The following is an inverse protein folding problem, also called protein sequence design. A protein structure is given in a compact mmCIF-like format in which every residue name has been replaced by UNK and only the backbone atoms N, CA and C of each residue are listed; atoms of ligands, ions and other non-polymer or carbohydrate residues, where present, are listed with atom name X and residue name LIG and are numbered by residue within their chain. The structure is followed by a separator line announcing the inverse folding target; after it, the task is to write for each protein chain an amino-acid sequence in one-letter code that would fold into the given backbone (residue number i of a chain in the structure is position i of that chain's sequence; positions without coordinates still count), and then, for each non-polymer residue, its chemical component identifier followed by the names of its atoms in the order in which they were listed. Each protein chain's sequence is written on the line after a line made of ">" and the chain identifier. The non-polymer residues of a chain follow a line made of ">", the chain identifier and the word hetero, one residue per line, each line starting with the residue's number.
data_IF_155926729209
#
_entry.id   IF_155926729209
#
_cell.length_a   1.000
_cell.length_b   1.000
_cell.length_c   1.000
_cell.angle_alpha   90.00
_cell.angle_beta   90.00
_cell.angle_gamma   90.00
#
_symmetry.space_group_name_H-M   'P 1'
#
loop_
_entity.id
_entity.type
_entity.pdbx_description
1 polymer ?
#
# COMPACT_ATOMS: atom_id res chain seq x y z
N UNK A 1 -40.78 -11.65 -19.62
CA UNK A 1 -39.52 -12.72 -20.22
C UNK A 1 -38.58 -12.13 -19.12
N UNK A 2 -38.36 -12.64 -18.10
CA UNK A 2 -37.95 -11.75 -17.21
C UNK A 2 -35.96 -11.75 -16.73
N UNK A 3 -35.11 -11.03 -17.90
CA UNK A 3 -33.98 -10.68 -17.63
C UNK A 3 -33.02 -10.88 -16.42
N UNK A 4 -33.18 -11.85 -16.13
CA UNK A 4 -32.03 -11.86 -14.30
C UNK A 4 -30.76 -11.90 -14.77
N UNK A 5 -30.39 -10.83 -13.93
CA UNK A 5 -28.71 -10.46 -13.76
C UNK A 5 -27.98 -11.61 -13.82
N UNK A 6 -28.52 -12.78 -12.51
CA UNK A 6 -27.86 -13.74 -11.89
C UNK A 6 -28.07 -15.04 -12.82
N UNK A 7 -26.17 -15.37 -13.20
CA UNK A 7 -26.43 -16.58 -13.71
C UNK A 7 -26.27 -17.60 -12.76
N UNK A 8 -26.58 -19.17 -13.11
CA UNK A 8 -25.98 -19.71 -12.01
C UNK A 8 -24.61 -20.73 -12.50
N UNK A 9 -23.52 -20.87 -11.55
CA UNK A 9 -22.16 -21.65 -11.77
C UNK A 9 -22.06 -22.70 -11.27
N UNK A 10 -21.11 -23.90 -11.81
CA UNK A 10 -21.07 -24.67 -11.00
C UNK A 10 -19.86 -24.50 -10.32
N UNK A 11 -20.24 -25.46 -8.78
CA UNK A 11 -19.95 -25.16 -7.91
C UNK A 11 -17.82 -25.45 -7.52
N UNK A 12 -18.03 -26.59 -8.14
CA UNK A 12 -16.47 -27.64 -8.56
C UNK A 12 -16.01 -27.24 -9.63
N UNK A 13 -16.33 -25.91 -10.35
CA UNK A 13 -15.32 -25.24 -11.97
C UNK A 13 -14.40 -24.78 -11.33
N UNK A 14 -13.25 -24.71 -11.79
CA UNK A 14 -11.71 -23.90 -12.10
C UNK A 14 -12.56 -22.41 -12.45
N UNK A 15 -12.47 -21.08 -11.65
CA UNK A 15 -12.77 -20.06 -12.28
C UNK A 15 -12.29 -19.57 -13.55
N UNK A 16 -12.74 -19.30 -14.74
CA UNK A 16 -12.07 -18.66 -15.83
C UNK A 16 -10.90 -17.83 -15.61
N UNK A 17 -10.11 -18.49 -16.40
CA UNK A 17 -8.78 -17.48 -16.75
C UNK A 17 -9.39 -16.24 -16.84
N UNK A 18 -8.90 -15.08 -16.74
CA UNK A 18 -9.11 -13.48 -17.25
C UNK A 18 -7.95 -13.61 -18.26
N UNK A 19 -8.13 -13.04 -19.42
CA UNK A 19 -6.96 -13.14 -20.52
C UNK A 19 -6.14 -11.88 -19.74
N UNK A 20 -4.75 -11.90 -19.79
CA UNK A 20 -4.15 -10.76 -19.55
C UNK A 20 -4.10 -9.56 -20.84
N UNK A 21 -5.30 -8.53 -20.83
CA UNK A 21 -5.54 -7.77 -21.39
C UNK A 21 -4.41 -6.46 -21.60
N UNK A 22 -3.16 -6.99 -22.72
CA UNK A 22 -2.16 -6.32 -22.91
C UNK A 22 -2.75 -5.03 -23.10
N UNK A 23 -3.14 -4.21 -22.67
CA UNK A 23 -3.58 -2.93 -22.44
C UNK A 23 -2.17 -2.18 -22.25
N UNK A 24 -2.08 -1.35 -23.55
CA UNK A 24 -0.89 -0.17 -24.40
C UNK A 24 -0.25 -0.27 -23.24
N UNK A 25 0.94 -0.22 -22.55
CA UNK A 25 2.02 0.15 -21.41
C UNK A 25 1.10 1.47 -21.01
N UNK A 26 1.29 1.78 -19.63
CA UNK A 26 1.09 3.02 -18.69
C UNK A 26 1.57 4.06 -19.61
N UNK A 27 3.21 3.62 -19.93
CA UNK A 27 4.00 5.08 -20.88
C UNK A 27 3.76 4.56 -22.11
N UNK A 28 2.92 4.03 -22.90
CA UNK A 28 2.77 4.51 -24.28
C UNK A 28 0.89 5.41 -23.85
N UNK A 29 0.39 4.99 -23.22
CA UNK A 29 -1.02 5.66 -22.56
C UNK A 29 -0.27 6.79 -22.37
N UNK A 30 0.54 7.11 -21.19
CA UNK A 30 1.18 8.52 -21.14
C UNK A 30 1.42 9.33 -22.16
N UNK A 31 1.86 8.84 -23.17
CA UNK A 31 2.70 9.39 -23.93
C UNK A 31 1.67 9.68 -25.19
N UNK A 32 0.67 8.30 -25.47
CA UNK A 32 0.02 9.15 -26.38
C UNK A 32 -1.63 9.97 -25.67
N UNK A 33 -1.54 10.20 -25.10
CA UNK A 33 -2.83 11.42 -24.06
C UNK A 33 -2.09 12.86 -23.79
N UNK A 34 -0.62 12.73 -23.71
CA UNK A 34 0.43 13.66 -24.20
C UNK A 34 0.58 14.23 -22.86
N UNK A 35 0.54 13.56 -21.62
CA UNK A 35 0.63 13.72 -20.40
C UNK A 35 1.96 13.22 -20.04
N UNK A 36 2.74 12.46 -20.51
CA UNK A 36 4.32 12.06 -20.47
C UNK A 36 5.26 13.65 -20.23
N UNK A 37 5.68 14.04 -19.39
CA UNK A 37 6.39 15.02 -18.97
C UNK A 37 7.86 14.83 -18.68
N UNK A 38 8.67 15.63 -19.82
CA UNK A 38 10.00 14.96 -19.18
C UNK A 38 10.61 16.10 -18.03
N UNK A 39 11.34 15.36 -16.96
CA UNK A 39 11.82 15.43 -16.45
C UNK A 39 13.08 16.86 -16.45
N UNK A 40 13.11 17.83 -16.17
CA UNK A 40 13.99 18.70 -16.53
C UNK A 40 15.50 18.34 -15.17
N UNK A 41 16.21 17.92 -16.17
CA UNK A 41 17.95 17.26 -15.66
C UNK A 41 18.08 18.36 -14.38
N UNK A 42 17.51 18.24 -13.16
CA UNK A 42 17.47 19.24 -12.20
C UNK A 42 18.46 18.55 -11.27
N UNK A 43 19.69 18.45 -11.44
CA UNK A 43 20.58 18.38 -10.52
C UNK A 43 20.47 18.93 -9.34
N UNK A 44 19.87 18.37 -8.69
CA UNK A 44 19.54 18.69 -7.01
C UNK A 44 20.63 18.48 -6.59
N UNK A 45 21.81 19.30 -6.31
CA UNK A 45 22.88 19.19 -5.43
C UNK A 45 22.50 18.47 -4.24
N UNK A 46 22.43 17.08 -3.68
CA UNK A 46 21.60 16.92 -2.50
C UNK A 46 22.43 16.43 -1.36
N UNK A 47 23.06 17.87 -1.48
CA UNK A 47 24.58 18.20 -0.58
C UNK A 47 24.96 19.00 0.28
N UNK A 48 23.75 20.42 -0.02
CA UNK A 48 23.65 21.38 1.27
C UNK A 48 22.94 21.36 2.51
N UNK A 49 21.93 20.78 2.56
CA UNK A 49 21.46 20.23 4.00
C UNK A 49 20.70 19.30 4.06
N UNK A 50 21.79 18.34 4.69
CA UNK A 50 20.68 16.86 5.34
C UNK A 50 20.89 17.31 6.60
N UNK A 51 19.49 17.84 7.37
CA UNK A 51 19.16 17.45 8.63
C UNK A 51 19.45 16.42 9.13
N UNK A 52 20.03 16.15 10.35
CA UNK A 52 20.19 14.70 10.54
C UNK A 52 18.92 14.29 11.59
N UNK A 53 18.20 13.66 10.95
CA UNK A 53 16.80 13.15 11.74
C UNK A 53 17.18 12.68 13.35
N UNK A 54 18.75 12.19 13.72
CA UNK A 54 18.84 11.94 14.83
C UNK A 54 18.63 12.92 16.27
N UNK A 55 18.95 14.16 15.36
CA UNK A 55 18.86 15.53 16.13
C UNK A 55 17.34 15.67 16.97
N UNK A 56 16.65 15.25 15.94
CA UNK A 56 14.65 15.07 15.59
C UNK A 56 14.36 14.71 16.98
N UNK A 57 14.87 13.25 16.66
CA UNK A 57 14.78 11.98 17.78
C UNK A 57 14.88 11.74 18.93
N UNK A 58 14.81 13.08 19.63
CA UNK A 58 15.56 13.39 21.09
C UNK A 58 14.94 11.56 21.80
N UNK A 59 15.97 11.39 22.51
CA UNK A 59 15.80 10.19 23.27
C UNK A 59 14.77 11.03 24.47
N UNK A 60 14.44 11.83 24.83
CA UNK A 60 13.43 12.01 25.98
C UNK A 60 11.87 11.75 25.81
N UNK A 61 11.49 11.90 24.65
CA UNK A 61 10.00 11.73 24.10
C UNK A 61 9.80 10.34 23.90
N UNK A 62 11.08 9.49 24.69
CA UNK A 62 10.71 8.10 24.24
C UNK A 62 9.75 7.88 25.66
N UNK A 63 8.76 6.49 24.96
CA UNK A 63 7.66 5.96 26.01
C UNK A 63 8.50 4.89 27.17
N UNK A 64 9.19 5.39 27.86
CA UNK A 64 10.26 5.14 28.95
C UNK A 64 9.55 4.41 30.25
N UNK A 65 8.29 5.30 30.65
CA UNK A 65 7.71 5.11 31.73
C UNK A 65 6.22 4.35 31.42
N UNK A 66 6.36 3.25 30.57
CA UNK A 66 5.17 2.49 30.52
C UNK A 66 5.82 1.25 31.01
N UNK A 67 5.34 0.81 32.44
CA UNK A 67 5.27 -0.01 33.49
C UNK A 67 4.70 -0.52 32.88
N UNK A 68 4.93 -1.71 32.30
CA UNK A 68 4.33 -3.23 31.64
C UNK A 68 4.36 -4.31 32.81
N UNK A 69 3.68 -3.68 33.77
CA UNK A 69 3.61 -4.91 34.92
C UNK A 69 2.23 -4.74 35.19
N UNK A 70 0.87 -4.96 34.64
CA UNK A 70 0.04 -5.44 35.16
C UNK A 70 -0.48 -6.32 34.41
N UNK A 71 0.55 -7.13 35.18
CA UNK A 71 0.10 -9.06 34.90
C UNK A 71 -1.28 -9.25 35.85
N UNK A 72 -2.25 -8.22 35.99
CA UNK A 72 -3.61 -8.84 36.69
C UNK A 72 -4.53 -9.42 35.82
N UNK A 73 -4.37 -11.07 35.65
CA UNK A 73 -5.40 -11.92 35.37
C UNK A 73 -6.12 -11.84 34.77
N UNK A 74 -6.20 -12.28 33.19
CA UNK A 74 -6.95 -12.61 32.25
C UNK A 74 -7.26 -14.24 32.35
N UNK A 75 -8.48 -14.49 33.43
CA UNK A 75 -8.64 -16.15 33.51
C UNK A 75 -9.74 -16.02 32.15
N UNK A 76 -9.09 -16.44 30.74
CA UNK A 76 -9.56 -17.39 30.41
C UNK A 76 -10.76 -18.04 30.83
N UNK A 77 -11.69 -18.31 31.22
CA UNK A 77 -12.86 -19.22 31.11
C UNK A 77 -12.38 -20.26 30.05
N UNK A 78 -12.82 -21.45 30.46
CA UNK A 78 -13.03 -22.74 29.18
C UNK A 78 -14.02 -23.22 30.09
N UNK A 79 -15.00 -23.36 28.65
CA UNK A 79 -16.33 -23.92 28.82
C UNK A 79 -16.40 -25.63 29.78
#
# INVERSE_FOLDING_TARGET
>A
MLDSPLREAPRNQRAAVIPLKQESSMLDWLRLSGRLIARDAHETDSREDVEVISDFLGVDDGIGDIDYDDDDDVTIGED
#
